data_IF_358057623935
#
_entry.id   IF_358057623935
#
_cell.length_a   1.000
_cell.length_b   1.000
_cell.length_c   1.000
_cell.angle_alpha   90.00
_cell.angle_beta   90.00
_cell.angle_gamma   90.00
#
_symmetry.space_group_name_H-M   'P 1'
#
loop_
_entity.id
_entity.type
_entity.pdbx_description
1 polymer ?
#
# COMPACT_ATOMS: atom_id res chain seq x y z
N UNK A 1 -15.36 -17.60 9.57
CA UNK A 1 -16.20 -16.29 8.88
C UNK A 1 -14.77 -15.33 9.51
N UNK A 2 -13.82 -14.36 8.77
CA UNK A 2 -12.89 -13.73 8.98
C UNK A 2 -13.70 -12.69 9.34
N UNK A 3 -13.62 -12.23 11.02
CA UNK A 3 -14.36 -11.05 11.25
C UNK A 3 -13.65 -10.07 11.22
N UNK A 4 -13.41 -8.97 9.97
CA UNK A 4 -12.70 -8.05 10.27
C UNK A 4 -13.31 -6.50 10.91
N UNK A 5 -12.96 -6.71 12.25
CA UNK A 5 -13.52 -5.47 12.99
C UNK A 5 -12.66 -4.31 12.70
N UNK A 6 -13.23 -3.19 12.91
CA UNK A 6 -12.83 -1.76 12.67
C UNK A 6 -12.64 -1.09 13.63
N UNK A 7 -11.60 -0.54 13.52
CA UNK A 7 -11.65 0.37 15.37
C UNK A 7 -11.04 1.59 14.97
N UNK A 8 -11.76 3.19 14.57
CA UNK A 8 -11.47 3.86 14.35
C UNK A 8 -11.01 4.90 15.42
N UNK A 9 -10.10 5.05 16.10
CA UNK A 9 -9.34 5.26 17.55
C UNK A 9 -9.80 4.33 18.84
N UNK A 10 -9.12 4.62 19.60
CA UNK A 10 -8.98 3.65 21.17
C UNK A 10 -10.20 4.86 21.69
N UNK A 11 -11.13 4.41 22.46
CA UNK A 11 -12.00 5.00 23.40
C UNK A 11 -11.22 5.25 24.83
N UNK A 12 -10.32 6.01 24.81
CA UNK A 12 -9.48 6.30 25.48
C UNK A 12 -10.32 6.75 27.12
N UNK A 13 -10.21 6.41 27.75
CA UNK A 13 -11.08 6.61 29.36
C UNK A 13 -9.91 7.64 29.71
N UNK A 14 -10.24 9.02 30.19
CA UNK A 14 -9.78 10.08 30.81
C UNK A 14 -8.66 9.61 31.52
N UNK A 15 -8.73 8.86 32.73
CA UNK A 15 -7.81 7.94 33.22
C UNK A 15 -6.75 7.35 32.97
N UNK A 16 -6.87 7.27 31.64
CA UNK A 16 -5.68 6.77 31.01
C UNK A 16 -4.78 8.03 30.46
N UNK A 17 -5.35 9.16 30.13
CA UNK A 17 -4.59 10.29 29.60
C UNK A 17 -3.25 10.60 30.49
N UNK A 18 -2.37 11.01 30.01
CA UNK A 18 -1.24 11.86 30.48
C UNK A 18 -1.61 13.40 30.32
N UNK A 19 -0.71 14.09 31.28
CA UNK A 19 -0.71 15.52 31.24
C UNK A 19 -0.65 16.13 29.73
N UNK A 20 -0.42 15.51 28.60
CA UNK A 20 -0.09 15.43 27.29
C UNK A 20 -1.06 15.23 26.36
N UNK A 21 -2.53 14.67 26.79
CA UNK A 21 -3.52 13.79 26.34
C UNK A 21 -3.18 12.89 25.47
N UNK A 22 -2.06 11.80 25.55
CA UNK A 22 -1.87 10.55 25.06
C UNK A 22 -1.84 9.39 26.05
N UNK A 23 -2.13 8.24 25.63
CA UNK A 23 -1.92 6.78 26.24
C UNK A 23 -0.67 6.39 26.40
N UNK A 24 -0.53 5.96 27.57
CA UNK A 24 1.20 5.24 27.07
C UNK A 24 1.56 4.03 26.13
N UNK A 25 0.26 3.22 25.74
CA UNK A 25 0.34 2.97 24.17
C UNK A 25 0.13 3.56 22.97
N UNK A 26 -0.38 4.67 23.24
CA UNK A 26 0.36 5.42 21.88
C UNK A 26 1.52 6.34 22.03
N UNK A 27 2.05 6.77 23.39
CA UNK A 27 3.60 7.37 23.17
C UNK A 27 4.56 5.74 23.21
N UNK A 28 4.44 4.40 23.32
CA UNK A 28 4.69 3.28 23.15
C UNK A 28 5.08 2.95 21.41
N UNK A 29 3.62 3.24 21.16
CA UNK A 29 3.63 2.51 19.69
C UNK A 29 4.32 3.81 18.62
N UNK A 30 3.82 5.07 19.37
CA UNK A 30 4.67 5.76 17.99
C UNK A 30 6.07 5.85 18.02
N UNK A 31 6.90 5.64 19.59
CA UNK A 31 8.24 5.66 19.81
C UNK A 31 8.59 4.13 18.78
N UNK A 32 8.05 3.03 18.92
CA UNK A 32 7.87 1.67 18.04
C UNK A 32 7.90 2.26 16.80
N UNK A 33 6.98 2.70 15.91
CA UNK A 33 6.91 3.29 14.67
C UNK A 33 8.15 3.92 13.84
N UNK A 34 9.32 4.69 14.89
CA UNK A 34 10.76 5.44 14.42
C UNK A 34 11.07 4.14 14.00
N UNK A 35 11.72 3.41 15.32
CA UNK A 35 12.16 2.29 15.02
C UNK A 35 11.70 1.41 13.87
N UNK A 36 10.55 0.82 13.65
CA UNK A 36 10.17 0.06 13.33
C UNK A 36 10.42 0.75 11.38
N UNK A 37 9.92 2.00 11.01
CA UNK A 37 10.74 2.90 10.09
C UNK A 37 11.73 2.74 9.37
N UNK A 38 12.49 3.02 10.35
CA UNK A 38 14.58 2.95 9.92
C UNK A 38 14.67 1.38 9.45
N UNK A 39 14.04 -0.05 10.45
CA UNK A 39 14.39 -1.18 10.49
C UNK A 39 13.28 -1.78 8.93
N UNK A 40 12.34 -1.28 8.75
CA UNK A 40 11.58 -1.30 7.23
C UNK A 40 12.14 -0.93 5.92
N UNK A 41 13.20 0.33 6.36
CA UNK A 41 13.96 0.97 5.09
C UNK A 41 14.89 -0.18 4.84
N UNK A 42 15.64 -0.08 5.86
CA UNK A 42 17.63 -1.10 5.52
C UNK A 42 16.44 -2.61 5.08
N UNK A 43 15.41 -3.70 5.42
CA UNK A 43 15.00 -4.54 4.88
C UNK A 43 14.70 -4.35 3.67
N UNK A 44 13.79 -3.08 3.29
CA UNK A 44 13.37 -3.13 1.82
C UNK A 44 14.72 -2.63 0.95
N UNK A 45 15.85 -2.51 1.41
CA UNK A 45 16.68 -2.03 0.54
C UNK A 45 17.51 -3.30 0.43
N UNK A 46 17.74 -4.13 1.52
CA UNK A 46 18.63 -5.03 0.98
C UNK A 46 17.09 -6.10 0.06
N UNK A 47 16.01 -6.52 0.60
CA UNK A 47 15.24 -7.25 -0.61
C UNK A 47 15.55 -6.45 -2.07
N UNK A 48 15.66 -5.27 -2.15
CA UNK A 48 15.67 -4.79 -3.11
C UNK A 48 17.32 -5.28 -4.08
N UNK A 49 17.90 -5.25 -3.42
CA UNK A 49 19.12 -5.67 -3.62
C UNK A 49 18.81 -7.57 -4.50
N UNK A 50 19.91 -7.44 -5.68
CA UNK A 50 18.76 -8.50 -6.55
C UNK A 50 20.47 -9.72 -5.95
N UNK A 51 21.81 -9.18 -5.46
CA UNK A 51 22.81 -10.08 -5.68
C UNK A 51 23.02 -10.94 -4.17
N UNK A 52 21.78 -10.72 -3.26
CA UNK A 52 21.98 -11.16 -1.94
C UNK A 52 20.65 -11.81 -1.91
N UNK A 53 20.89 -13.22 -1.74
CA UNK A 53 19.94 -14.02 -0.87
C UNK A 53 19.27 -13.95 0.21
N UNK A 54 18.09 -13.83 0.37
CA UNK A 54 17.45 -13.03 1.57
C UNK A 54 17.17 -14.25 2.85
N UNK A 55 18.22 -14.84 3.54
CA UNK A 55 17.94 -15.34 4.81
C UNK A 55 17.59 -15.21 5.93
N UNK A 56 16.24 -15.20 6.23
CA UNK A 56 15.16 -14.69 7.22
C UNK A 56 15.87 -14.77 8.97
N UNK A 57 16.76 -16.03 8.78
CA UNK A 57 17.45 -16.11 10.44
C UNK A 57 18.44 -15.16 10.80
N UNK A 58 19.70 -15.06 9.92
CA UNK A 58 20.49 -14.29 9.73
C UNK A 58 19.71 -12.82 10.10
N UNK A 59 19.00 -12.57 9.30
CA UNK A 59 18.49 -11.29 9.28
C UNK A 59 17.59 -10.48 10.49
N UNK A 60 17.02 -11.56 11.07
CA UNK A 60 16.22 -11.56 12.44
C UNK A 60 17.48 -11.44 13.34
N UNK A 61 18.33 -11.93 13.27
CA UNK A 61 19.80 -11.71 14.25
C UNK A 61 20.23 -10.17 13.97
N UNK A 62 20.49 -9.59 13.05
CA UNK A 62 20.69 -8.68 12.47
C UNK A 62 19.91 -7.62 13.01
N UNK A 63 18.67 -7.63 12.87
CA UNK A 63 17.63 -6.69 13.56
C UNK A 63 17.60 -6.72 15.22
N UNK A 64 17.57 -7.60 15.31
CA UNK A 64 17.82 -7.92 17.20
C UNK A 64 18.76 -7.27 17.36
N UNK A 65 20.15 -7.64 16.90
CA UNK A 65 21.42 -6.90 17.50
C UNK A 65 21.33 -5.49 17.36
N UNK A 66 20.93 -4.91 16.08
CA UNK A 66 21.16 -3.30 15.49
C UNK A 66 20.09 -2.80 16.45
N UNK A 67 18.54 -3.32 16.43
CA UNK A 67 17.15 -2.46 16.90
C UNK A 67 17.32 -2.59 18.17
N UNK A 68 17.53 -3.43 19.11
CA UNK A 68 17.01 -4.29 20.29
C UNK A 68 15.54 -4.76 19.68
N UNK A 69 15.23 -5.44 18.63
CA UNK A 69 13.96 -5.53 18.31
C UNK A 69 14.16 -6.75 18.97
N UNK A 70 12.50 -7.96 19.31
CA UNK A 70 12.61 -9.36 19.48
C UNK A 70 11.99 -10.26 18.49
N UNK A 71 12.00 -11.36 18.39
CA UNK A 71 12.39 -12.23 16.70
C UNK A 71 10.45 -11.62 16.59
N UNK A 72 9.74 -11.54 16.83
CA UNK A 72 8.09 -11.21 16.55
C UNK A 72 8.19 -10.13 15.61
N UNK A 73 8.56 -8.76 16.41
CA UNK A 73 8.77 -7.69 15.98
C UNK A 73 9.72 -7.56 14.41
N UNK A 74 10.67 -8.38 14.67
CA UNK A 74 11.82 -8.29 13.48
C UNK A 74 10.87 -9.42 12.45
N UNK A 75 10.01 -10.45 12.71
CA UNK A 75 9.28 -11.24 11.50
C UNK A 75 7.87 -10.06 11.47
N UNK A 76 7.46 -9.24 11.84
CA UNK A 76 6.20 -8.11 11.45
C UNK A 76 7.33 -7.24 10.61
N UNK A 77 8.57 -6.59 10.60
CA UNK A 77 9.36 -5.78 9.80
C UNK A 77 9.44 -6.47 8.92
N UNK A 78 10.10 -7.54 8.54
CA UNK A 78 10.11 -8.53 7.36
C UNK A 78 8.72 -8.99 6.71
N UNK A 79 7.83 -9.01 6.94
CA UNK A 79 6.48 -9.72 6.18
C UNK A 79 6.16 -8.13 6.31
N UNK A 80 5.88 -6.86 6.67
CA UNK A 80 5.50 -5.57 6.04
C UNK A 80 6.67 -5.38 4.67
N UNK A 81 8.26 -5.35 4.92
CA UNK A 81 9.12 -5.10 3.90
C UNK A 81 8.76 -5.79 2.93
N UNK A 82 8.49 -7.10 2.89
CA UNK A 82 7.96 -8.32 1.83
C UNK A 82 6.80 -7.79 1.09
N UNK A 83 5.65 -7.28 1.75
CA UNK A 83 4.32 -7.34 1.32
C UNK A 83 4.36 -5.84 0.47
N UNK A 84 5.71 -4.57 0.84
CA UNK A 84 5.86 -3.63 0.21
C UNK A 84 6.34 -3.52 -0.83
N UNK A 85 7.06 -4.59 -0.86
CA UNK A 85 8.68 -4.98 -2.00
C UNK A 85 7.63 -5.95 -3.22
N UNK A 86 7.08 -6.84 -2.91
CA UNK A 86 5.91 -7.74 -4.02
C UNK A 86 5.19 -6.54 -4.65
N UNK A 87 4.23 -5.70 -3.57
CA UNK A 87 3.32 -5.12 -4.13
C UNK A 87 3.70 -3.96 -5.49
N UNK A 88 4.94 -3.56 -5.27
CA UNK A 88 5.72 -2.28 -5.75
C UNK A 88 5.87 -3.00 -7.22
N UNK A 89 6.55 -3.82 -6.85
CA UNK A 89 6.70 -5.14 -8.45
C UNK A 89 5.65 -5.69 -8.98
N UNK A 90 4.73 -6.05 -8.27
CA UNK A 90 3.42 -6.01 -9.10
C UNK A 90 2.81 -4.62 -9.88
N UNK A 91 2.82 -3.53 -9.20
CA UNK A 91 2.25 -2.45 -9.71
C UNK A 91 3.46 -1.66 -10.83
N UNK A 92 4.49 -1.87 -11.22
CA UNK A 92 5.44 -1.92 -11.95
C UNK A 92 4.56 -2.86 -13.25
N UNK A 93 4.64 -4.50 -12.57
CA UNK A 93 4.49 -5.66 -13.79
C UNK A 93 2.88 -4.84 -14.69
N UNK A 94 1.92 -4.64 -13.59
CA UNK A 94 1.11 -3.75 -14.22
C UNK A 94 0.62 -2.51 -14.98
N UNK A 95 1.52 -1.33 -14.33
CA UNK A 95 1.92 -0.36 -15.10
C UNK A 95 2.48 -0.77 -16.81
N UNK A 96 3.41 -1.61 -16.96
CA UNK A 96 3.78 -1.65 -17.93
C UNK A 96 3.08 -2.45 -18.81
N UNK A 97 2.40 -3.51 -18.39
CA UNK A 97 1.25 -3.91 -19.07
C UNK A 97 0.47 -3.36 -20.06
N UNK A 98 -0.49 -2.48 -18.93
CA UNK A 98 -1.68 -1.23 -19.44
C UNK A 98 -0.82 -0.48 -20.47
N UNK A 99 0.28 0.21 -20.42
CA UNK A 99 1.20 0.75 -21.64
C UNK A 99 1.44 0.02 -22.52
N UNK A 100 1.70 -1.25 -22.60
CA UNK A 100 2.30 -2.00 -23.92
C UNK A 100 0.58 -2.15 -24.77
N UNK A 101 -0.99 -2.45 -24.00
CA UNK A 101 -1.89 -2.55 -24.69
C UNK A 101 -2.66 -1.19 -25.24
N UNK A 102 -2.07 0.06 -24.07
CA UNK A 102 -2.39 1.12 -25.09
C UNK A 102 -0.94 1.79 -26.20
N UNK A 103 -0.31 0.82 -26.41
CA UNK A 103 0.83 0.98 -27.42
C UNK A 103 0.25 0.41 -28.61
N UNK A 104 -0.34 -1.48 -28.56
CA UNK A 104 -0.97 -1.60 -29.51
C UNK A 104 -2.46 -1.07 -30.01
N UNK A 105 -3.11 -0.99 -29.27
CA UNK A 105 -4.50 -0.13 -29.47
C UNK A 105 -4.33 1.12 -30.30
N UNK A 106 -2.90 1.91 -30.02
CA UNK A 106 -2.49 3.03 -30.98
C UNK A 106 -2.54 2.74 -32.44
N UNK A 107 -1.32 1.32 -32.35
CA UNK A 107 -0.68 0.89 -33.85
C UNK A 107 -1.71 0.49 -34.61
N UNK A 108 -2.91 -0.06 -33.66
CA UNK A 108 -3.99 -0.80 -34.22
C UNK A 108 -5.18 0.67 -35.06
N UNK A 109 -5.45 1.40 -34.45
CA UNK A 109 -5.75 2.80 -34.76
C UNK A 109 -4.92 3.45 -35.88
N UNK A 110 -3.45 3.89 -35.67
CA UNK A 110 -2.71 4.04 -36.94
C UNK A 110 -2.85 3.47 -38.15
N UNK A 111 -2.66 1.80 -38.32
CA UNK A 111 -2.94 1.03 -39.58
C UNK A 111 -4.52 1.26 -39.74
N UNK A 112 -5.38 1.53 -38.98
CA UNK A 112 -6.56 1.98 -39.35
C UNK A 112 -7.11 3.00 -40.20
N UNK A 113 -6.30 3.92 -39.71
CA UNK A 113 -6.04 5.67 -40.11
C UNK A 113 -5.53 5.75 -42.03
N UNK A 114 -4.22 4.84 -41.62
CA UNK A 114 -3.70 4.63 -42.91
C UNK A 114 -3.68 4.07 -44.25
N UNK A 115 -4.82 2.70 -43.71
CA UNK A 115 -5.62 2.32 -44.41
C UNK A 115 -6.77 2.77 -45.43
N UNK A 116 -7.81 3.73 -44.32
CA UNK A 116 -8.62 4.51 -44.74
C UNK A 116 -8.21 5.70 -45.67
N UNK A 117 -6.73 5.92 -45.27
CA UNK A 117 -6.31 7.13 -46.49
C UNK A 117 -6.08 6.87 -47.54
N UNK A 118 -5.32 5.67 -47.44
CA UNK A 118 -4.88 4.32 -49.27
C UNK A 118 -6.02 4.26 -49.79
N UNK A 119 -6.72 3.80 -49.44
CA UNK A 119 -8.71 3.99 -49.97
C UNK A 119 -9.03 4.84 -50.59
N UNK A 120 -9.04 6.23 -49.15
CA UNK A 120 -9.33 7.03 -50.64
C UNK A 120 -8.48 7.61 -51.29
N UNK A 121 -7.36 8.15 -51.42
CA UNK A 121 -6.11 8.40 -52.36
C UNK A 121 -6.92 7.22 -54.07
N UNK A 122 -6.72 5.92 -53.88
CA UNK A 122 -7.05 5.01 -54.52
C UNK A 122 -8.25 5.11 -55.57
N UNK A 123 -9.36 5.61 -54.56
CA UNK A 123 -10.88 6.14 -55.19
C UNK A 123 -11.05 7.46 -55.65
N UNK A 124 -10.64 8.65 -55.49
CA UNK A 124 -10.35 9.62 -55.77
C UNK A 124 -9.46 9.71 -56.97
N UNK A 125 -8.58 9.26 -57.07
CA UNK A 125 -7.26 9.21 -57.99
C UNK A 125 -7.97 8.67 -59.49
N UNK A 126 -8.90 7.90 -59.46
CA UNK A 126 -9.85 7.20 -60.93
C UNK A 126 -10.68 8.76 -61.69
N UNK A 127 -10.64 9.51 -60.39
CA UNK A 127 -11.75 10.62 -60.95
C UNK A 127 -12.74 10.20 -61.42
N UNK A 128 -13.69 9.08 -61.09
CA UNK A 128 -14.92 8.67 -61.77
C UNK A 128 -15.81 8.56 -60.66
N UNK A 129 -15.83 9.29 -59.45
CA UNK A 129 -16.77 9.61 -58.60
C UNK A 129 -18.00 9.53 -58.38
N UNK A 130 -18.60 9.61 -59.27
CA UNK A 130 -20.22 9.89 -60.32
C UNK A 130 -20.92 8.56 -60.10
N UNK A 131 -19.79 7.42 -61.33
CA UNK A 131 -20.27 6.61 -61.72
C UNK A 131 -19.33 5.51 -60.95
N UNK A 132 -19.14 5.16 -59.85
CA UNK A 132 -18.65 4.66 -59.36
C UNK A 132 -19.46 3.56 -58.98
N UNK A 133 -19.37 1.88 -59.38
CA UNK A 133 -20.53 0.62 -58.17
C UNK A 133 -20.09 0.95 -57.22
N UNK A 134 -19.14 1.01 -56.72
CA UNK A 134 -18.16 0.71 -55.43
C UNK A 134 -18.44 2.43 -54.64
N UNK A 135 -19.55 2.29 -53.15
CA UNK A 135 -19.24 3.39 -52.81
C UNK A 135 -17.63 3.98 -52.02
N UNK A 136 -17.85 4.92 -51.80
CA UNK A 136 -16.95 5.97 -51.03
C UNK A 136 -16.38 5.69 -49.41
N UNK A 137 -15.94 5.11 -49.67
CA UNK A 137 -15.47 4.81 -47.65
C UNK A 137 -14.84 5.55 -47.06
N UNK A 138 -14.54 7.16 -47.38
CA UNK A 138 -14.42 8.15 -46.48
C UNK A 138 -14.54 9.39 -47.72
N UNK A 139 -15.66 9.60 -47.61
CA UNK A 139 -16.13 11.05 -48.47
C UNK A 139 -15.50 12.34 -48.12
N UNK A 140 -14.98 13.49 -48.59
CA UNK A 140 -14.45 13.93 -48.16
C UNK A 140 -15.80 15.44 -48.15
N UNK A 141 -15.43 15.82 -46.81
CA UNK A 141 -16.27 16.94 -46.25
C UNK A 141 -15.60 17.94 -45.39
N UNK A 142 -16.04 19.21 -45.34
CA UNK A 142 -15.61 20.27 -44.74
C UNK A 142 -15.98 20.76 -43.61
N UNK A 143 -15.42 20.86 -42.30
CA UNK A 143 -16.57 21.98 -41.45
C UNK A 143 -16.56 23.05 -41.74
N UNK A 144 -17.98 23.57 -41.87
CA UNK A 144 -18.48 25.46 -42.77
C UNK A 144 -17.47 26.33 -41.50
N UNK A 145 -17.61 26.31 -40.21
CA UNK A 145 -16.61 26.93 -39.39
C UNK A 145 -15.51 27.17 -39.79
N UNK A 146 -14.39 26.06 -39.37
CA UNK A 146 -13.16 26.41 -39.42
C UNK A 146 -12.76 25.43 -40.49
N UNK A 147 -13.27 25.62 -42.19
CA UNK A 147 -12.94 25.36 -43.39
C UNK A 147 -11.96 24.07 -43.08
N UNK A 148 -12.32 23.20 -42.28
CA UNK A 148 -10.66 22.00 -42.38
C UNK A 148 -11.70 20.91 -42.94
N UNK A 149 -11.33 20.38 -43.87
CA UNK A 149 -11.43 19.21 -44.46
C UNK A 149 -11.14 17.77 -43.50
N UNK A 150 -12.18 16.66 -42.95
CA UNK A 150 -11.93 15.94 -42.71
C UNK A 150 -10.62 14.92 -42.84
N UNK A 151 -10.32 15.22 -44.10
CA UNK A 151 -8.77 14.47 -44.46
C UNK A 151 -7.65 15.42 -44.03
N UNK A 152 -7.48 16.91 -43.33
CA UNK A 152 -7.07 17.23 -42.68
C UNK A 152 -6.90 16.62 -40.91
N UNK A 153 -7.93 16.55 -40.43
CA UNK A 153 -8.54 16.10 -38.94
C UNK A 153 -7.58 14.75 -39.37
N UNK A 154 -7.98 14.29 -39.95
CA UNK A 154 -7.36 12.66 -39.54
C UNK A 154 -6.00 12.05 -39.97
N UNK A 155 -5.25 13.30 -40.82
CA UNK A 155 -3.86 13.37 -40.53
C UNK A 155 -3.44 14.00 -39.29
N UNK A 156 -3.47 14.83 -39.06
CA UNK A 156 -3.13 15.68 -37.94
C UNK A 156 -3.43 14.18 -36.67
N UNK A 157 -4.33 13.53 -36.71
CA UNK A 157 -4.80 12.95 -35.39
C UNK A 157 -3.80 11.51 -35.59
N UNK A 158 -3.53 11.22 -37.28
CA UNK A 158 -2.27 10.32 -37.32
C UNK A 158 -1.19 10.49 -36.30
N UNK A 159 -0.41 11.89 -37.01
CA UNK A 159 0.41 12.61 -36.70
C UNK A 159 0.50 12.56 -34.76
N UNK A 160 -0.59 13.14 -34.21
CA UNK A 160 -0.69 12.97 -32.71
C UNK A 160 -0.63 11.68 -32.17
N UNK A 161 -1.11 10.90 -32.59
CA UNK A 161 -1.32 9.16 -31.79
C UNK A 161 0.32 8.58 -32.62
N UNK A 162 1.10 9.06 -33.64
CA UNK A 162 2.13 8.58 -33.80
C UNK A 162 2.96 8.95 -32.44
N UNK A 163 2.96 10.45 -32.47
CA UNK A 163 3.72 10.96 -31.13
C UNK A 163 3.27 10.43 -30.00
N UNK A 164 2.01 10.24 -29.71
CA UNK A 164 1.41 9.71 -28.59
C UNK A 164 2.13 8.22 -28.29
N UNK A 165 2.08 7.36 -29.57
CA UNK A 165 2.84 5.71 -29.45
C UNK A 165 4.66 5.79 -28.87
N UNK A 166 4.86 7.02 -29.66
CA UNK A 166 6.63 7.44 -29.60
C UNK A 166 6.73 7.36 -27.67
N UNK A 167 5.72 8.47 -27.35
CA UNK A 167 5.79 8.67 -25.77
C UNK A 167 5.78 7.71 -24.83
N UNK A 168 4.54 6.69 -25.24
CA UNK A 168 4.49 5.59 -24.34
C UNK A 168 5.64 4.89 -24.41
N UNK A 169 6.02 4.06 -26.02
CA UNK A 169 7.14 3.38 -26.03
C UNK A 169 8.18 4.22 -24.85
N UNK A 170 8.83 5.13 -24.99
CA UNK A 170 9.99 5.82 -24.47
C UNK A 170 9.73 5.50 -22.52
N UNK A 171 8.09 5.61 -22.50
CA UNK A 171 7.99 5.64 -20.98
C UNK A 171 8.08 4.18 -20.57
N UNK A 172 7.94 2.85 -21.57
CA UNK A 172 7.78 1.80 -21.06
C UNK A 172 9.70 1.31 -21.23
N UNK A 173 10.32 1.96 -21.92
CA UNK A 173 11.61 1.86 -21.92
C UNK A 173 12.57 2.69 -20.87
N UNK A 174 12.11 3.46 -20.48
CA UNK A 174 12.46 4.25 -18.46
C UNK A 174 12.07 3.27 -17.98
N UNK A 175 10.74 2.47 -17.60
CA UNK A 175 10.33 2.05 -16.61
C UNK A 175 11.16 0.45 -16.32
N UNK A 176 11.38 -0.03 -17.70
CA UNK A 176 11.78 -1.35 -17.51
C UNK A 176 13.59 -1.46 -17.19
N UNK A 177 14.40 0.03 -17.43
CA UNK A 177 15.54 0.16 -17.18
C UNK A 177 16.06 0.82 -15.58
N UNK A 178 14.61 1.73 -15.01
CA UNK A 178 14.66 2.43 -13.63
C UNK A 178 14.82 1.31 -12.49
N UNK A 179 15.34 1.65 -11.24
CA UNK A 179 15.14 0.48 -10.57
C UNK A 179 13.64 1.17 -9.99
N UNK A 180 13.28 -0.18 -9.00
CA UNK A 180 12.12 -0.24 -8.51
C UNK A 180 11.91 0.60 -7.25
N UNK A 181 10.96 1.61 -6.66
CA UNK A 181 10.81 2.45 -5.78
C UNK A 181 10.23 1.67 -4.77
N UNK A 182 10.34 2.13 -3.51
CA UNK A 182 8.87 1.30 -2.46
C UNK A 182 8.91 2.46 -1.86
N UNK A 183 7.65 3.22 -1.59
CA UNK A 183 7.44 3.79 -0.65
C UNK A 183 7.12 3.20 1.06
N UNK A 184 7.76 3.61 1.81
CA UNK A 184 7.52 3.28 3.54
C UNK A 184 7.15 4.86 3.96
N UNK A 185 5.55 4.25 4.31
CA UNK A 185 5.34 5.20 5.62
C UNK A 185 5.78 5.03 6.62
N UNK A 186 6.03 6.38 7.45
CA UNK A 186 5.72 6.39 9.03
C UNK A 186 4.57 5.90 9.90
N UNK A 187 5.13 5.85 11.06
CA UNK A 187 3.85 5.30 11.52
C UNK A 187 3.15 4.61 11.49
N UNK A 188 3.50 3.11 10.56
CA UNK A 188 3.15 1.58 10.70
C UNK A 188 3.63 0.99 11.30
N UNK A 189 3.35 0.25 12.09
CA UNK A 189 3.67 -0.97 13.36
C UNK A 189 2.67 -2.34 12.65
N UNK A 190 3.83 -3.19 12.48
CA UNK A 190 2.81 -4.25 12.10
C UNK A 190 3.41 -5.75 13.31
N UNK A 191 2.75 -5.91 14.19
CA UNK A 191 2.84 -6.86 15.64
C UNK A 191 1.87 -8.03 15.36
N UNK A 192 2.04 -9.47 15.21
CA UNK A 192 1.79 -10.44 14.97
C UNK A 192 1.42 -11.54 15.96
N UNK A 193 0.59 -11.10 17.22
CA UNK A 193 0.38 -12.22 17.69
C UNK A 193 -0.70 -13.26 17.36
N UNK A 194 -0.39 -14.19 18.30
CA UNK A 194 -1.32 -15.55 18.29
C UNK A 194 -2.44 -15.90 19.48
N UNK A 195 -3.41 -16.36 19.11
CA UNK A 195 -4.19 -17.48 20.25
C UNK A 195 -3.37 -18.23 21.08
N UNK A 196 -2.93 -19.19 20.38
CA UNK A 196 -2.57 -20.53 20.97
C UNK A 196 -0.80 -20.27 21.28
N UNK A 197 -0.60 -19.34 21.80
CA UNK A 197 0.81 -19.61 22.54
C UNK A 197 0.76 -19.60 23.98
N UNK A 198 1.83 -20.90 23.55
CA UNK A 198 2.11 -21.07 25.85
C UNK A 198 3.01 -19.75 26.26
N UNK A 199 2.47 -20.00 27.47
CA UNK A 199 3.08 -18.48 28.68
C UNK A 199 4.63 -18.63 28.20
N UNK A 200 4.99 -17.22 27.72
CA UNK A 200 6.56 -16.48 27.52
C UNK A 200 6.96 -16.35 26.51
N UNK A 201 6.37 -16.68 25.40
CA UNK A 201 6.19 -16.19 23.79
C UNK A 201 5.41 -14.64 23.02
N UNK A 202 4.54 -14.72 24.32
CA UNK A 202 3.05 -13.71 23.70
C UNK A 202 3.54 -12.17 23.28
N UNK A 203 3.50 -11.69 22.35
CA UNK A 203 3.15 -10.54 21.93
C UNK A 203 2.31 -9.25 22.07
N UNK A 204 1.22 -9.91 21.64
CA UNK A 204 -0.53 -9.36 21.50
C UNK A 204 -1.53 -10.17 22.25
N UNK A 205 -2.14 -10.40 22.59
CA UNK A 205 -3.45 -10.84 22.69
C UNK A 205 -4.68 -10.09 23.55
N UNK A 206 -5.93 -10.89 23.20
CA UNK A 206 -6.93 -9.49 23.20
C UNK A 206 -8.26 -10.46 23.80
N UNK A 207 -8.71 -10.27 25.29
CA UNK A 207 -9.42 -10.98 26.37
C UNK A 207 -10.82 -10.61 25.97
N UNK A 208 -11.49 -10.30 25.05
CA UNK A 208 -13.02 -10.08 24.88
C UNK A 208 -13.87 -8.58 25.08
N UNK A 209 -13.45 -8.07 25.83
CA UNK A 209 -14.00 -6.76 26.51
C UNK A 209 -13.34 -5.54 26.91
N UNK A 210 -11.74 -6.28 26.76
CA UNK A 210 -10.23 -5.37 26.71
C UNK A 210 -9.29 -5.89 26.16
N UNK A 211 -8.74 -5.32 25.18
CA UNK A 211 -7.25 -5.51 24.56
C UNK A 211 -6.74 -5.49 25.90
N UNK A 212 -6.88 -6.27 27.06
CA UNK A 212 -5.82 -6.00 28.01
C UNK A 212 -4.49 -6.24 28.06
N UNK A 213 -3.89 -5.16 27.90
CA UNK A 213 -2.07 -5.27 28.00
C UNK A 213 -1.59 -5.11 29.07
N UNK A 214 -2.14 -5.55 30.34
CA UNK A 214 -2.30 -4.98 31.31
C UNK A 214 -0.19 -5.92 32.01
N UNK A 215 0.22 -5.49 32.69
CA UNK A 215 1.17 -5.80 33.77
C UNK A 215 0.75 -6.47 34.67
N UNK A 216 1.35 -7.40 35.59
CA UNK A 216 1.25 -7.74 36.99
C UNK A 216 2.14 -7.00 37.48
N UNK A 217 1.76 -6.22 38.44
CA UNK A 217 2.33 -5.61 39.97
C UNK A 217 2.59 -7.05 40.80
N UNK A 218 3.61 -6.80 41.71
CA UNK A 218 3.48 -8.42 42.66
C UNK A 218 2.43 -7.69 43.95
N UNK A 219 1.68 -8.37 44.01
CA UNK A 219 0.92 -9.01 44.88
C UNK A 219 -0.91 -9.43 45.10
N UNK A 220 -0.85 -10.86 44.38
CA UNK A 220 -1.92 -11.50 43.90
C UNK A 220 -1.78 -12.83 43.92
N UNK A 221 -2.18 -13.54 45.10
CA UNK A 221 -2.00 -15.22 45.29
C UNK A 221 -3.27 -15.67 44.67
N UNK A 222 -3.16 -15.37 43.03
CA UNK A 222 -4.35 -16.63 42.74
C UNK A 222 -4.52 -16.24 40.60
N UNK A 223 -4.23 -17.07 39.92
CA UNK A 223 -4.32 -17.10 38.71
C UNK A 223 -5.33 -16.89 37.80
N UNK A 224 -6.53 -16.21 37.33
CA UNK A 224 -7.36 -16.49 36.19
C UNK A 224 -6.82 -15.10 35.61
N UNK A 225 -6.18 -15.86 34.50
CA UNK A 225 -6.24 -15.33 32.65
C UNK A 225 -6.26 -13.73 32.81
N UNK A 226 -4.45 -12.78 32.68
CA UNK A 226 -4.21 -11.75 32.02
C UNK A 226 -3.36 -11.76 31.30
N UNK A 227 -3.59 -11.19 29.49
CA UNK A 227 -2.93 -11.74 28.72
C UNK A 227 -1.84 -10.04 28.43
N UNK A 228 -0.81 -10.25 27.58
CA UNK A 228 0.20 -8.97 28.19
C UNK A 228 0.89 -8.46 26.40
N UNK A 229 1.34 -7.58 26.02
CA UNK A 229 2.01 -7.20 25.25
C UNK A 229 3.28 -6.77 25.83
N UNK A 230 4.64 -7.42 25.53
CA UNK A 230 5.67 -6.97 25.98
C UNK A 230 6.97 -6.54 24.96
N UNK A 231 7.32 -5.32 25.31
CA UNK A 231 7.85 -4.41 24.96
C UNK A 231 9.63 -4.55 24.18
N UNK A 232 9.62 -4.32 23.31
CA UNK A 232 10.91 -4.54 22.76
C UNK A 232 12.07 -4.19 23.94
N UNK A 233 13.31 -5.21 24.04
CA UNK A 233 14.19 -4.44 25.14
C UNK A 233 15.17 -2.94 25.14
N UNK A 234 14.54 -2.04 23.37
CA UNK A 234 15.30 -0.75 23.23
C UNK A 234 14.49 -0.12 23.75
N UNK A 235 13.06 -0.27 24.47
CA UNK A 235 12.11 0.51 24.72
C UNK A 235 11.69 -0.18 26.27
N UNK A 236 12.05 -0.68 27.20
CA UNK A 236 12.31 -1.44 28.17
C UNK A 236 12.29 -0.43 29.21
N UNK A 237 13.30 0.72 28.92
CA UNK A 237 13.57 1.06 30.14
C UNK A 237 12.51 3.04 29.93
N UNK A 238 11.94 2.67 28.94
CA UNK A 238 10.81 4.02 29.15
C UNK A 238 9.22 3.95 29.35
N UNK A 239 9.25 2.46 28.62
CA UNK A 239 7.91 2.15 28.77
C UNK A 239 7.70 0.86 29.84
N UNK A 240 8.84 0.38 30.36
CA UNK A 240 8.54 -0.72 31.46
C UNK A 240 8.38 -1.89 30.25
N UNK A 241 8.26 -3.08 31.36
CA UNK A 241 8.37 -4.56 30.48
C UNK A 241 7.03 -4.94 29.73
N UNK A 242 6.06 -4.38 30.19
CA UNK A 242 4.55 -4.21 29.34
C UNK A 242 3.94 -3.10 29.46
N UNK A 243 3.32 -3.23 28.18
CA UNK A 243 2.43 -1.43 28.32
C UNK A 243 0.65 -2.16 27.71
N UNK A 244 0.01 -1.12 28.50
CA UNK A 244 -1.52 -1.30 28.75
C UNK A 244 -2.19 -0.36 28.32
N UNK A 245 -3.78 -0.97 27.83
CA UNK A 245 -4.92 -0.02 26.86
C UNK A 245 -6.24 -1.00 27.00
N UNK A 246 -7.13 -0.09 27.41
CA UNK A 246 -8.61 -0.82 27.64
C UNK A 246 -9.00 -0.29 26.42
N UNK A 247 -9.11 -1.17 25.27
CA UNK A 247 -10.07 -1.40 23.78
C UNK A 247 -10.94 -1.27 23.68
N UNK A 248 -11.72 -1.89 24.44
CA UNK A 248 -13.33 -2.42 24.65
C UNK A 248 -13.70 -3.23 23.64
N UNK A 249 -14.92 -3.72 23.00
CA UNK A 249 -15.37 -5.25 22.56
C UNK A 249 -15.28 -4.95 21.14
N UNK A 250 -14.42 -5.91 19.93
CA UNK A 250 -14.02 -5.53 18.81
C UNK A 250 -15.70 -5.96 17.94
N UNK A 251 -16.78 -6.13 18.67
CA UNK A 251 -18.02 -5.99 17.72
C UNK A 251 -18.58 -4.78 17.16
N UNK A 252 -17.64 -3.50 17.23
CA UNK A 252 -18.08 -2.76 17.34
C UNK A 252 -17.62 -1.96 15.46
N UNK A 253 -18.95 -1.93 15.10
CA UNK A 253 -18.94 -0.89 13.54
C UNK A 253 -18.71 0.41 13.72
N UNK A 254 -17.71 1.12 14.85
CA UNK A 254 -17.96 2.49 15.45
C UNK A 254 -16.69 3.50 13.49
N UNK A 255 -17.31 4.05 12.91
CA UNK A 255 -17.04 4.71 11.89
C UNK A 255 -16.53 5.72 12.96
N UNK A 256 -15.45 6.42 13.94
CA UNK A 256 -15.87 7.59 14.51
C UNK A 256 -14.65 7.90 14.21
N UNK A 257 -14.09 9.28 13.09
CA UNK A 257 -13.06 10.02 12.92
C UNK A 257 -13.23 10.81 13.77
N UNK A 258 -12.96 11.19 14.84
CA UNK A 258 -12.42 12.22 15.54
C UNK A 258 -12.15 13.27 14.52
N UNK A 259 -12.54 14.91 15.03
CA UNK A 259 -12.59 15.83 14.22
C UNK A 259 -11.58 16.48 14.06
N UNK A 260 -10.03 16.21 14.67
CA UNK A 260 -9.00 16.78 15.09
C UNK A 260 -7.75 16.10 14.16
N UNK A 261 -8.20 14.97 13.23
CA UNK A 261 -6.98 14.34 12.33
C UNK A 261 -7.29 12.57 13.42
N UNK A 262 -7.05 11.65 12.70
CA UNK A 262 -7.46 10.48 13.32
C UNK A 262 -6.22 9.60 13.05
N UNK A 263 -5.55 8.72 14.28
CA UNK A 263 -4.86 7.94 14.36
C UNK A 263 -5.85 6.77 14.04
N UNK A 264 -5.36 6.48 13.29
CA UNK A 264 -5.97 4.83 13.44
C UNK A 264 -5.44 3.39 13.51
N UNK A 265 -6.46 3.13 13.87
CA UNK A 265 -5.91 1.38 14.58
C UNK A 265 -6.76 0.31 13.63
N UNK A 266 -6.03 -0.70 13.12
CA UNK A 266 -6.35 -1.76 13.04
C UNK A 266 -5.93 -3.04 13.54
N UNK A 267 -7.12 -3.63 14.16
CA UNK A 267 -7.08 -4.66 14.67
C UNK A 267 -7.83 -5.77 14.06
N UNK A 268 -7.29 -6.62 13.59
CA UNK A 268 -7.59 -7.94 12.91
C UNK A 268 -7.57 -9.17 13.65
N UNK A 269 -8.45 -9.83 13.92
CA UNK A 269 -8.84 -10.95 14.77
C UNK A 269 -9.50 -12.16 13.40
N UNK A 270 -8.52 -13.68 13.61
CA UNK A 270 -8.74 -14.29 13.11
C UNK A 270 -9.03 -15.50 14.29
N UNK A 271 -9.56 -16.91 14.44
CA UNK A 271 -10.13 -17.78 15.13
C UNK A 271 -8.36 -17.99 15.93
N UNK A 272 -7.44 -18.23 15.36
CA UNK A 272 -5.86 -18.07 15.43
C UNK A 272 -4.89 -17.01 15.91
N UNK A 273 -5.18 -15.48 15.00
CA UNK A 273 -4.44 -14.51 15.25
C UNK A 273 -4.77 -13.42 15.49
N UNK A 274 -4.26 -12.76 16.32
CA UNK A 274 -4.47 -11.31 16.24
C UNK A 274 -3.29 -10.14 15.63
N UNK A 275 -3.48 -9.34 14.80
CA UNK A 275 -2.64 -8.69 14.14
C UNK A 275 -3.15 -7.16 14.51
N UNK A 276 -2.27 -6.36 15.08
CA UNK A 276 -2.30 -5.09 15.11
C UNK A 276 -1.72 -4.28 13.85
N UNK A 277 -2.46 -3.51 13.79
CA UNK A 277 -1.19 -2.38 12.44
C UNK A 277 -1.94 -1.14 12.92
N UNK A 278 -0.95 -0.35 13.22
CA UNK A 278 -1.00 1.09 13.47
C UNK A 278 -0.66 2.10 12.33
N UNK A 279 -1.73 3.00 11.70
CA UNK A 279 -1.51 3.63 10.87
C UNK A 279 -1.44 5.30 11.69
N UNK A 280 -0.58 5.97 11.27
CA UNK A 280 -0.94 7.67 11.14
C UNK A 280 -1.16 7.97 10.24
N UNK A 281 -2.05 8.39 10.15
CA UNK A 281 -2.70 9.29 9.01
C UNK A 281 -2.27 11.04 9.53
N UNK A 282 -1.92 11.48 9.05
CA UNK A 282 -2.23 12.79 9.51
C UNK A 282 -2.83 13.06 7.89
N UNK A 283 -3.59 13.92 8.13
CA UNK A 283 -4.55 14.49 7.43
C UNK A 283 -3.78 15.69 7.53
N UNK A 284 -3.23 16.13 6.08
CA UNK A 284 -3.02 17.12 5.89
C UNK A 284 -4.19 17.94 5.41
N UNK A 285 -4.39 18.98 6.59
CA UNK A 285 -5.53 19.42 6.18
C UNK A 285 -5.24 21.06 5.62
N UNK A 286 -6.12 21.03 4.13
CA UNK A 286 -6.03 22.01 2.98
C UNK A 286 -4.75 22.99 3.27
#
# INVERSE_FOLDING_TARGET
MTTITYCKGLPTPADELNPIGFTDLEMFLTSLSDIFYQATVETVNHLLNKEIKFNQSSWNSLMQEKYGLSKRYANGVIALARGKTSSAKECRKRQIKQLKSRVQSGKDWVARATKKIKLARKFYGKKNWQSSKNGCNFPLSSNLKTRKTNWHHLRQGLHQKKRYIHRLQNQIKHLLRAKIRVKVSRGSVFIVGSKDESYGNQTCQWAGDTIKLTLRLRSASTPSEAEVLRVPDCLEAKFGKYVTSKIGSFSRQINRLPNSGAKTWHFYSNPKLIVAIFKTETLAIP
#
